data_IF_831994539766
#
_entry.id   IF_831994539766
#
_cell.length_a   1.000
_cell.length_b   1.000
_cell.length_c   1.000
_cell.angle_alpha   90.00
_cell.angle_beta   90.00
_cell.angle_gamma   90.00
#
_symmetry.space_group_name_H-M   'P 1'
#
loop_
_entity.id
_entity.type
_entity.pdbx_description
1 polymer ?
#
# COMPACT_ATOMS: atom_id res chain seq x y z
N UNK A 1 -0.83 -2.28 18.66
CA UNK A 1 -1.09 -0.86 17.91
C UNK A 1 -2.59 -0.47 18.04
N UNK A 2 -2.76 0.64 18.28
CA UNK A 2 -4.02 1.41 18.12
C UNK A 2 -4.32 1.67 16.36
N UNK A 3 -5.53 1.18 15.58
CA UNK A 3 -5.81 2.31 14.21
C UNK A 3 -5.94 3.37 14.36
N UNK A 4 -5.70 4.03 13.53
CA UNK A 4 -6.44 5.94 13.18
C UNK A 4 -7.44 5.62 12.78
N UNK A 5 -8.70 6.59 13.05
CA UNK A 5 -10.17 6.28 12.71
C UNK A 5 -10.48 8.02 12.62
N UNK A 6 -11.15 8.05 11.28
CA UNK A 6 -11.78 9.29 11.36
C UNK A 6 -12.46 10.01 12.95
N UNK A 7 -12.81 8.83 13.48
CA UNK A 7 -13.50 9.65 14.97
C UNK A 7 -12.62 9.65 15.87
N UNK A 8 -11.41 9.23 15.81
CA UNK A 8 -9.99 9.42 16.97
C UNK A 8 -9.74 10.78 16.49
N UNK A 9 -9.59 10.95 15.42
CA UNK A 9 -8.95 12.08 14.64
C UNK A 9 -10.38 13.69 15.19
N UNK A 10 -11.44 13.49 14.96
CA UNK A 10 -12.37 13.90 15.25
C UNK A 10 -12.30 14.47 16.81
N UNK A 11 -12.65 13.58 17.69
CA UNK A 11 -11.96 13.71 18.89
C UNK A 11 -10.84 14.35 19.08
N UNK A 12 -9.79 13.97 18.36
CA UNK A 12 -8.27 14.76 19.17
C UNK A 12 -8.29 16.54 18.59
N UNK A 13 -9.19 16.42 17.26
CA UNK A 13 -9.25 18.14 17.02
C UNK A 13 -10.73 18.62 18.32
N UNK A 14 -11.53 18.14 18.83
CA UNK A 14 -12.52 18.81 20.15
C UNK A 14 -11.63 18.39 21.37
N UNK A 15 -10.51 17.91 21.44
CA UNK A 15 -9.75 17.89 22.74
C UNK A 15 -9.00 19.20 22.96
N UNK A 16 -8.98 19.37 24.68
CA UNK A 16 -8.27 20.65 24.93
C UNK A 16 -6.37 20.54 24.52
N UNK A 17 -5.99 21.79 24.92
CA UNK A 17 -4.90 21.97 24.44
C UNK A 17 -3.74 21.29 25.60
N UNK A 18 -4.15 20.04 26.05
CA UNK A 18 -3.19 19.58 27.42
C UNK A 18 -2.33 19.11 27.05
N UNK A 19 -1.51 18.79 25.35
CA UNK A 19 -0.73 18.22 25.11
C UNK A 19 0.26 19.27 24.64
N UNK A 20 0.33 20.29 25.08
CA UNK A 20 1.07 21.30 24.73
C UNK A 20 1.56 22.04 23.19
N UNK A 21 0.34 21.10 22.33
CA UNK A 21 0.32 21.71 21.15
C UNK A 21 -0.52 22.94 21.09
N UNK A 22 -0.48 23.83 20.14
CA UNK A 22 -1.25 25.00 19.84
C UNK A 22 -2.46 24.46 19.06
N UNK A 23 -3.19 25.43 19.00
CA UNK A 23 -4.94 24.90 18.02
C UNK A 23 -4.11 24.64 16.70
N UNK A 24 -3.08 25.41 15.86
CA UNK A 24 -2.79 25.36 14.56
C UNK A 24 -1.92 23.87 14.42
N UNK A 25 -1.04 23.68 15.46
CA UNK A 25 -0.40 22.54 15.03
C UNK A 25 -1.41 21.15 15.65
N UNK A 26 -2.27 21.26 16.00
CA UNK A 26 -3.40 19.95 16.33
C UNK A 26 -3.80 20.13 15.03
N UNK A 27 -4.93 21.12 14.13
CA UNK A 27 -4.99 21.34 13.23
C UNK A 27 -4.26 20.36 12.01
N UNK A 28 -3.25 20.68 11.54
CA UNK A 28 -2.39 19.88 10.91
C UNK A 28 -1.93 18.66 11.17
N UNK A 29 -1.91 18.27 12.41
CA UNK A 29 -2.07 16.73 12.71
C UNK A 29 -2.79 16.27 11.99
N UNK A 30 -4.57 16.55 12.34
CA UNK A 30 -5.40 16.19 12.49
C UNK A 30 -5.73 15.99 10.81
N UNK A 31 -5.09 16.48 9.79
CA UNK A 31 -4.99 16.80 8.60
C UNK A 31 -4.25 15.68 7.79
N UNK A 32 -2.46 15.63 8.33
CA UNK A 32 -1.95 14.77 7.88
C UNK A 32 -2.63 13.21 8.23
N UNK A 33 -2.93 13.45 9.56
CA UNK A 33 -3.76 12.04 10.14
C UNK A 33 -5.08 11.64 8.92
N UNK A 34 -5.75 12.59 8.80
CA UNK A 34 -6.53 12.36 7.90
C UNK A 34 -6.76 11.80 6.51
N UNK A 35 -5.53 12.62 5.50
CA UNK A 35 -4.61 12.67 4.20
C UNK A 35 -4.30 11.31 4.79
N UNK A 36 -3.81 10.60 5.80
CA UNK A 36 -2.93 9.07 5.61
C UNK A 36 -4.02 7.89 5.65
N UNK A 37 -5.37 8.51 6.19
CA UNK A 37 -6.53 7.23 5.85
C UNK A 37 -6.99 7.37 4.39
N UNK A 38 -7.31 8.78 3.82
CA UNK A 38 -7.69 8.88 2.70
C UNK A 38 -6.40 8.65 0.98
N UNK A 39 -5.36 8.41 1.76
CA UNK A 39 -4.44 7.98 1.00
C UNK A 39 -4.34 6.56 0.44
N UNK A 40 -4.45 6.28 -0.97
CA UNK A 40 -5.00 5.44 -2.10
C UNK A 40 -4.51 4.55 -1.14
N UNK A 41 -5.48 3.25 -0.78
CA UNK A 41 -5.12 1.76 -0.22
C UNK A 41 -3.89 1.54 -1.86
N UNK A 42 -3.28 0.58 -1.78
CA UNK A 42 -3.00 -0.02 -2.52
C UNK A 42 -4.02 -0.44 -3.43
N UNK A 43 -4.11 -0.50 -4.81
CA UNK A 43 -5.32 -1.04 -5.80
C UNK A 43 -4.50 -1.87 -6.80
N UNK A 44 -4.74 -3.00 -6.61
CA UNK A 44 -4.38 -3.61 -7.87
C UNK A 44 -5.05 -3.44 -8.86
N UNK A 45 -4.52 -2.77 -10.40
CA UNK A 45 -5.70 -2.75 -11.33
C UNK A 45 -5.46 -3.83 -12.40
N UNK A 46 -5.86 -5.10 -12.33
CA UNK A 46 -5.63 -6.16 -13.21
C UNK A 46 -5.92 -6.04 -14.13
N UNK A 47 -6.62 -5.24 -14.62
CA UNK A 47 -6.99 -5.36 -16.36
C UNK A 47 -5.97 -4.54 -16.74
N UNK A 48 -5.18 -3.50 -16.58
CA UNK A 48 -3.79 -2.33 -16.98
C UNK A 48 -2.47 -3.64 -16.52
N UNK A 49 -2.54 -4.48 -16.03
CA UNK A 49 -1.44 -5.20 -15.64
C UNK A 49 -1.54 -6.41 -15.97
N UNK A 50 -2.58 -6.89 -16.84
CA UNK A 50 -2.37 -7.68 -18.18
C UNK A 50 -2.39 -6.99 -19.30
N UNK A 51 -2.78 -6.05 -19.68
CA UNK A 51 -2.26 -5.15 -20.84
C UNK A 51 -0.77 -4.90 -21.54
N UNK A 52 -0.55 -4.15 -19.92
CA UNK A 52 1.25 -4.02 -19.46
C UNK A 52 1.62 -5.50 -20.26
N UNK A 53 1.43 -6.30 -19.69
CA UNK A 53 2.11 -7.81 -19.77
C UNK A 53 2.07 -8.17 -21.32
N UNK A 54 1.04 -8.15 -21.78
CA UNK A 54 0.76 -8.53 -23.16
C UNK A 54 1.94 -7.28 -24.37
N UNK A 55 1.71 -6.16 -23.97
CA UNK A 55 2.66 -4.99 -24.36
C UNK A 55 3.80 -5.68 -24.70
N UNK A 56 4.45 -5.91 -23.25
CA UNK A 56 5.93 -6.34 -22.96
C UNK A 56 6.33 -8.24 -23.82
N UNK A 57 5.16 -8.54 -23.41
CA UNK A 57 5.24 -10.27 -23.92
C UNK A 57 4.09 -10.56 -24.46
N UNK A 58 4.00 -10.47 -26.20
CA UNK A 58 2.99 -10.57 -27.08
C UNK A 58 2.89 -11.87 -27.23
N UNK A 59 1.65 -11.94 -27.59
CA UNK A 59 0.95 -13.47 -27.85
C UNK A 59 1.56 -14.78 -28.50
N UNK A 60 2.32 -13.97 -29.87
CA UNK A 60 3.09 -14.84 -30.40
C UNK A 60 4.30 -15.35 -29.86
N UNK A 61 4.61 -14.28 -29.10
CA UNK A 61 6.01 -15.16 -28.33
C UNK A 61 6.27 -16.21 -27.24
N UNK A 62 4.90 -16.67 -27.02
CA UNK A 62 4.39 -17.94 -26.32
C UNK A 62 4.20 -19.31 -26.99
N UNK A 63 5.09 -20.87 -27.28
CA UNK A 63 4.87 -21.55 -28.05
C UNK A 63 3.27 -22.55 -27.34
N UNK A 64 2.71 -22.33 -26.15
CA UNK A 64 1.88 -22.86 -25.47
C UNK A 64 1.22 -22.01 -25.17
N UNK A 65 -0.41 -22.20 -24.46
CA UNK A 65 -1.34 -21.62 -23.94
C UNK A 65 -0.87 -21.68 -22.32
N UNK A 66 -0.14 -22.23 -21.99
CA UNK A 66 0.05 -23.00 -20.70
C UNK A 66 0.97 -22.64 -20.30
N UNK A 67 2.27 -21.65 -21.61
CA UNK A 67 3.19 -21.34 -20.83
C UNK A 67 3.03 -19.72 -20.68
N UNK A 68 2.10 -19.80 -21.51
CA UNK A 68 1.29 -18.16 -20.89
C UNK A 68 0.72 -17.83 -20.30
N UNK A 69 -0.15 -18.35 -19.38
CA UNK A 69 -0.95 -18.58 -18.52
C UNK A 69 0.05 -18.53 -17.37
N UNK A 70 1.10 -19.42 -17.24
CA UNK A 70 1.90 -19.55 -15.85
C UNK A 70 2.63 -18.30 -15.86
N UNK A 71 3.35 -17.69 -17.06
CA UNK A 71 3.87 -16.63 -17.08
C UNK A 71 2.96 -15.73 -16.70
N UNK A 72 2.21 -15.52 -17.08
CA UNK A 72 0.37 -14.17 -16.68
C UNK A 72 0.44 -14.28 -14.91
N UNK A 73 0.38 -15.62 -14.22
CA UNK A 73 0.26 -15.89 -12.76
C UNK A 73 1.76 -15.48 -12.56
N UNK A 74 2.35 -15.60 -12.47
CA UNK A 74 4.17 -15.38 -12.17
C UNK A 74 3.96 -13.40 -11.68
N UNK A 75 3.31 -12.95 -13.14
CA UNK A 75 3.76 -11.59 -12.71
C UNK A 75 2.86 -11.15 -12.07
N UNK A 76 1.18 -11.31 -12.26
CA UNK A 76 0.32 -10.84 -11.16
C UNK A 76 0.77 -11.55 -10.05
N UNK A 77 1.11 -12.42 -9.16
CA UNK A 77 1.81 -12.34 -7.87
C UNK A 77 3.13 -11.82 -7.49
N UNK A 78 3.85 -11.68 -8.77
CA UNK A 78 5.03 -10.36 -8.20
C UNK A 78 4.29 -9.14 -8.12
N UNK A 79 3.07 -8.64 -9.03
CA UNK A 79 2.51 -7.29 -8.39
C UNK A 79 2.07 -6.94 -7.27
N UNK A 80 0.57 -8.36 -7.04
CA UNK A 80 0.53 -8.46 -5.62
C UNK A 80 1.27 -8.27 -4.43
N UNK A 81 2.74 -9.18 -4.24
CA UNK A 81 3.53 -8.79 -3.62
C UNK A 81 4.11 -6.85 -3.30
N UNK A 82 4.33 -6.76 -4.63
CA UNK A 82 4.51 -5.27 -4.70
C UNK A 82 3.86 -4.41 -4.00
N UNK A 83 2.68 -4.24 -4.03
CA UNK A 83 1.28 -3.63 -3.74
C UNK A 83 0.82 -4.27 -2.05
N UNK A 84 1.11 -5.40 -1.59
CA UNK A 84 0.35 -5.64 -0.40
C UNK A 84 1.55 -6.29 0.54
N UNK A 85 2.09 -6.80 -0.19
CA UNK A 85 3.72 -7.77 0.99
C UNK A 85 3.95 -6.46 1.75
N UNK A 86 4.62 -7.28 2.65
CA UNK A 86 5.53 -6.78 3.99
C UNK A 86 6.86 -7.24 3.63
N UNK A 87 7.76 -6.91 2.96
CA UNK A 87 8.92 -6.75 3.20
C UNK A 87 9.74 -7.52 4.02
N UNK A 88 10.47 -8.74 4.29
CA UNK A 88 10.78 -9.30 5.34
C UNK A 88 12.09 -8.05 5.01
N UNK A 89 12.30 -7.60 6.73
CA UNK A 89 13.68 -6.66 6.83
C UNK A 89 14.38 -7.70 7.37
N UNK A 90 15.57 -8.12 6.83
CA UNK A 90 16.44 -9.00 7.03
C UNK A 90 17.24 -8.51 8.06
N UNK A 91 17.43 -7.05 8.49
CA UNK A 91 18.02 -6.64 9.52
C UNK A 91 17.20 -6.67 11.01
N UNK A 92 15.76 -6.77 10.38
CA UNK A 92 14.97 -6.84 12.23
C UNK A 92 14.94 -8.59 12.11
N UNK A 93 15.53 -9.63 11.45
CA UNK A 93 15.63 -10.91 11.73
C UNK A 93 17.21 -11.35 12.84
N UNK A 94 17.80 -10.81 11.87
CA UNK A 94 19.41 -11.08 12.59
C UNK A 94 19.43 -9.84 14.04
N UNK A 95 18.84 -9.81 15.21
CA UNK A 95 19.20 -8.92 16.01
C UNK A 95 20.60 -8.94 16.66
N UNK A 96 21.25 -7.59 16.56
CA UNK A 96 22.39 -7.96 16.75
C UNK A 96 23.29 -8.41 17.89
N UNK A 97 23.78 -9.67 17.29
CA UNK A 97 24.56 -9.98 18.40
C UNK A 97 25.58 -9.51 19.03
#
# INVERSE_FOLDING_TARGET
>A
MTTITKERIELFVKSPLENGLTRGEQMELARIALASLDADKPELKIAELINKFYERYPLASFNKDTDRAEALGYFLAGAELQCFGEFIKYEELFGDE
#
